data_IF_236036113733
#
_entry.id   IF_236036113733
#
_cell.length_a   1.000
_cell.length_b   1.000
_cell.length_c   1.000
_cell.angle_alpha   90.00
_cell.angle_beta   90.00
_cell.angle_gamma   90.00
#
_symmetry.space_group_name_H-M   'P 1'
#
loop_
_entity.id
_entity.type
_entity.pdbx_description
1 polymer ?
#
# COMPACT_ATOMS: atom_id res chain seq x y z
N UNK A 1 -15.25 14.44 27.23
CA UNK A 1 -16.64 13.42 27.83
C UNK A 1 -16.29 13.00 29.36
N UNK A 2 -14.96 12.98 29.57
CA UNK A 2 -14.54 12.86 31.01
C UNK A 2 -15.28 13.77 32.15
N UNK A 3 -15.46 15.17 32.01
CA UNK A 3 -15.98 15.86 33.49
C UNK A 3 -17.11 15.63 33.44
N UNK A 4 -18.44 15.65 32.50
CA UNK A 4 -19.89 15.27 32.55
C UNK A 4 -19.85 13.96 33.61
N UNK A 5 -18.96 12.55 33.58
CA UNK A 5 -18.89 11.70 34.20
C UNK A 5 -18.75 11.79 35.58
N UNK A 6 -17.45 12.34 35.62
CA UNK A 6 -17.06 12.83 37.42
C UNK A 6 -17.72 13.76 37.85
N UNK A 7 -18.25 14.70 37.43
CA UNK A 7 -19.77 15.67 38.11
C UNK A 7 -20.98 14.92 38.28
N UNK A 8 -21.59 13.83 37.65
CA UNK A 8 -22.26 13.23 37.86
C UNK A 8 -22.26 11.88 39.10
N UNK A 9 -21.00 11.08 39.12
CA UNK A 9 -20.54 10.50 40.44
C UNK A 9 -20.44 11.65 40.90
N UNK A 10 -19.71 12.32 41.34
CA UNK A 10 -20.02 13.00 42.56
C UNK A 10 -21.39 13.80 43.58
N UNK A 11 -22.33 14.05 42.11
CA UNK A 11 -23.53 14.33 42.72
C UNK A 11 -24.32 13.04 43.28
N UNK A 12 -24.17 11.54 42.57
CA UNK A 12 -24.65 10.77 42.71
C UNK A 12 -24.21 10.10 44.50
N UNK A 13 -22.43 10.61 44.96
CA UNK A 13 -22.14 10.29 46.12
C UNK A 13 -22.94 11.45 47.29
N UNK A 14 -22.86 12.67 47.28
CA UNK A 14 -23.63 13.55 47.58
C UNK A 14 -25.41 13.18 48.23
N UNK A 15 -25.87 12.88 47.23
CA UNK A 15 -27.20 12.70 47.60
C UNK A 15 -27.39 11.15 48.12
N UNK A 16 -26.67 10.38 48.18
CA UNK A 16 -27.00 8.49 48.92
C UNK A 16 -26.01 9.29 50.18
N UNK A 17 -24.89 10.28 50.47
CA UNK A 17 -25.01 10.76 51.86
C UNK A 17 -25.93 11.10 52.43
N UNK A 18 -26.96 11.94 51.82
CA UNK A 18 -27.84 12.48 52.96
C UNK A 18 -28.95 11.83 52.76
N UNK A 19 -28.94 10.13 52.46
CA UNK A 19 -30.37 9.42 52.79
C UNK A 19 -29.41 8.17 53.61
N UNK A 20 -28.11 8.05 54.00
CA UNK A 20 -27.71 7.19 54.87
C UNK A 20 -28.26 7.60 56.77
N UNK A 21 -29.04 6.84 57.10
CA UNK A 21 -29.24 6.44 58.22
C UNK A 21 -27.72 6.66 59.29
N UNK A 22 -27.42 7.70 60.44
CA UNK A 22 -26.52 7.61 61.18
C UNK A 22 -25.71 6.19 61.88
N UNK A 23 -26.54 5.06 61.66
CA UNK A 23 -26.05 3.61 62.06
C UNK A 23 -25.25 3.48 60.84
N UNK A 24 -25.32 3.72 59.56
CA UNK A 24 -24.56 2.97 58.38
C UNK A 24 -23.43 3.62 58.29
N UNK A 25 -23.18 5.35 58.48
CA UNK A 25 -21.19 6.12 59.06
C UNK A 25 -20.84 5.24 59.96
N UNK A 26 -21.61 4.90 61.62
CA UNK A 26 -20.70 4.38 62.38
C UNK A 26 -20.09 2.87 61.72
N UNK A 27 -21.30 1.88 61.10
CA UNK A 27 -20.44 0.95 60.32
C UNK A 27 -19.27 1.26 59.69
N UNK A 28 -19.63 2.19 58.84
CA UNK A 28 -18.39 2.54 57.88
C UNK A 28 -17.09 2.40 58.71
N UNK A 29 -17.09 3.63 59.40
CA UNK A 29 -16.06 4.08 60.02
C UNK A 29 -15.07 2.80 61.12
N UNK A 30 -16.11 1.70 61.24
CA UNK A 30 -15.41 0.69 61.90
C UNK A 30 -14.80 -0.50 61.15
N UNK A 31 -15.14 -0.43 59.66
CA UNK A 31 -14.29 -1.00 58.58
C UNK A 31 -13.13 -0.40 58.67
N UNK A 32 -11.92 -1.03 59.44
CA UNK A 32 -10.44 -1.07 59.18
C UNK A 32 -10.80 -2.46 57.77
N UNK A 33 -10.06 -1.63 56.55
CA UNK A 33 -10.09 -2.39 55.12
C UNK A 33 -8.98 -3.50 55.17
N UNK A 34 -9.26 -4.62 55.86
CA UNK A 34 -8.39 -5.69 55.80
C UNK A 34 -7.92 -6.66 54.27
N UNK A 35 -9.30 -5.48 53.40
CA UNK A 35 -8.79 -6.02 52.31
C UNK A 35 -7.50 -5.42 51.51
N UNK A 36 -6.66 -4.36 51.73
CA UNK A 36 -5.72 -4.06 50.81
C UNK A 36 -4.76 -4.56 51.54
N UNK A 37 -3.93 -5.88 50.40
CA UNK A 37 -2.58 -6.83 50.85
C UNK A 37 -2.33 -5.58 51.17
N UNK A 38 -0.74 -5.62 52.55
CA UNK A 38 0.39 -5.53 52.90
C UNK A 38 1.29 -5.21 51.64
N UNK A 39 1.96 -4.40 50.76
CA UNK A 39 2.26 -4.82 49.57
C UNK A 39 3.67 -5.16 49.72
N UNK A 40 3.70 -6.73 49.38
CA UNK A 40 4.70 -7.49 49.85
C UNK A 40 5.89 -6.94 48.67
N UNK A 41 7.27 -6.52 49.32
CA UNK A 41 8.40 -6.13 48.21
C UNK A 41 8.70 -7.54 47.31
N UNK A 42 8.61 -8.70 47.62
CA UNK A 42 9.02 -10.16 47.55
C UNK A 42 8.15 -10.29 45.84
N UNK A 43 6.55 -9.86 46.10
CA UNK A 43 5.51 -10.44 45.38
C UNK A 43 5.58 -9.36 44.32
N UNK A 44 5.69 -7.82 44.50
CA UNK A 44 6.16 -6.93 43.74
C UNK A 44 7.09 -6.90 42.79
N UNK A 45 8.56 -7.67 42.90
CA UNK A 45 9.20 -7.75 42.39
C UNK A 45 8.94 -9.16 41.15
N UNK A 46 8.68 -10.28 41.84
CA UNK A 46 8.07 -11.28 41.19
C UNK A 46 7.17 -10.61 40.10
N UNK A 47 6.08 -9.93 40.59
CA UNK A 47 5.57 -9.39 39.51
C UNK A 47 5.96 -8.45 38.36
N UNK A 48 6.69 -7.87 38.82
CA UNK A 48 8.15 -7.02 37.78
C UNK A 48 8.84 -8.47 36.94
N UNK A 49 9.68 -8.79 37.37
CA UNK A 49 10.29 -9.78 37.14
C UNK A 49 9.43 -11.06 35.90
N UNK A 50 8.51 -11.42 35.97
CA UNK A 50 7.52 -12.05 35.06
C UNK A 50 6.95 -11.16 34.31
N UNK A 51 6.59 -9.75 34.15
CA UNK A 51 5.82 -8.96 33.52
C UNK A 51 7.20 -8.80 31.76
N UNK A 52 9.02 -8.88 32.41
CA UNK A 52 9.96 -7.82 32.39
C UNK A 52 10.50 -9.01 31.31
N UNK A 53 10.59 -10.41 31.66
CA UNK A 53 11.08 -11.58 30.69
C UNK A 53 10.51 -12.36 29.85
N UNK A 54 9.29 -12.44 29.55
CA UNK A 54 8.47 -12.88 27.92
C UNK A 54 7.67 -11.34 27.61
N UNK A 55 7.85 -11.07 26.53
CA UNK A 55 7.26 -10.36 25.64
C UNK A 55 5.72 -10.79 25.21
N UNK A 56 4.54 -9.52 25.74
CA UNK A 56 3.30 -9.94 25.71
C UNK A 56 2.39 -10.40 24.23
N UNK A 57 2.19 -11.61 24.35
CA UNK A 57 1.07 -12.00 23.26
C UNK A 57 1.06 -11.05 22.56
N UNK A 58 0.34 -9.67 23.09
CA UNK A 58 0.04 -8.24 22.22
C UNK A 58 1.34 -7.59 21.63
N UNK A 59 2.51 -7.76 22.47
CA UNK A 59 3.68 -7.00 22.13
C UNK A 59 4.40 -7.97 20.93
N UNK A 60 4.29 -9.21 20.77
CA UNK A 60 4.63 -10.44 19.80
C UNK A 60 3.82 -10.15 18.36
N UNK A 61 2.17 -9.80 18.44
CA UNK A 61 1.57 -10.04 17.79
C UNK A 61 1.51 -8.55 17.23
N UNK A 62 2.02 -7.44 17.78
CA UNK A 62 2.38 -5.76 17.07
C UNK A 62 4.02 -5.91 16.14
N UNK A 63 4.43 -6.72 16.71
CA UNK A 63 5.93 -6.25 15.80
C UNK A 63 5.57 -7.27 14.73
N UNK A 64 5.19 -8.40 14.91
CA UNK A 64 4.81 -9.06 13.58
C UNK A 64 3.96 -8.33 12.37
N UNK A 65 3.15 -7.68 13.13
CA UNK A 65 2.29 -6.53 12.11
C UNK A 65 2.74 -5.67 11.39
N UNK A 66 4.04 -5.03 12.50
CA UNK A 66 4.97 -3.69 12.21
C UNK A 66 5.71 -4.51 10.73
N UNK A 67 6.16 -5.80 11.24
CA UNK A 67 7.19 -6.54 10.13
C UNK A 67 6.49 -6.58 8.62
N UNK A 68 5.18 -7.04 8.61
CA UNK A 68 4.31 -7.58 7.13
C UNK A 68 4.28 -5.90 6.71
N UNK A 69 4.14 -5.14 7.19
CA UNK A 69 3.59 -4.03 6.74
C UNK A 69 5.04 -3.40 5.92
N UNK A 70 6.29 -3.33 6.74
CA UNK A 70 7.00 -2.95 5.85
C UNK A 70 7.38 -3.93 4.69
N UNK A 71 7.24 -5.43 4.78
CA UNK A 71 7.86 -6.29 3.74
C UNK A 71 6.45 -6.01 2.55
N UNK A 72 5.32 -5.60 3.05
CA UNK A 72 3.96 -5.17 2.10
C UNK A 72 4.79 -4.08 1.26
N UNK A 73 5.17 -2.85 2.17
CA UNK A 73 5.81 -1.37 1.84
C UNK A 73 6.54 -1.52 0.61
N UNK A 74 7.73 -2.19 0.78
CA UNK A 74 8.14 -2.50 0.24
C UNK A 74 8.35 -3.57 -1.09
N UNK A 75 7.23 -4.21 -0.95
CA UNK A 75 6.62 -5.02 -2.23
C UNK A 75 6.04 -4.11 -3.35
N UNK A 76 5.25 -3.19 -2.61
CA UNK A 76 4.63 -1.54 -3.47
C UNK A 76 5.52 -1.32 -4.00
N UNK A 77 6.65 -0.37 -3.32
CA UNK A 77 7.22 0.22 -4.21
C UNK A 77 8.42 -0.51 -5.23
N UNK A 78 8.69 -2.04 -5.24
CA UNK A 78 9.18 -2.74 -6.30
C UNK A 78 7.96 -2.23 -7.24
N UNK A 79 7.12 -2.56 -6.94
CA UNK A 79 5.63 -3.19 -8.57
C UNK A 79 5.44 -1.47 -9.13
N UNK A 80 5.49 -0.63 -7.94
CA UNK A 80 5.46 1.00 -8.42
C UNK A 80 6.46 1.34 -9.51
N UNK A 81 8.40 0.94 -9.30
CA UNK A 81 8.89 1.16 -9.73
C UNK A 81 9.32 0.26 -11.14
N UNK A 82 9.23 -1.20 -11.17
CA UNK A 82 8.20 -1.95 -12.17
C UNK A 82 7.13 -1.43 -13.50
N UNK A 83 6.32 -1.23 -12.61
CA UNK A 83 5.08 -0.13 -13.90
C UNK A 83 5.60 1.13 -14.17
N UNK A 84 6.36 1.63 -13.57
CA UNK A 84 7.05 3.06 -14.18
C UNK A 84 7.60 2.60 -15.42
N UNK A 85 8.63 1.72 -15.36
CA UNK A 85 10.02 0.72 -16.48
C UNK A 85 8.91 0.37 -17.43
N UNK A 86 7.97 0.09 -17.12
CA UNK A 86 7.19 -0.97 -18.55
C UNK A 86 6.56 0.36 -19.01
N UNK A 87 5.75 1.29 -18.30
CA UNK A 87 5.34 2.29 -19.18
C UNK A 87 6.28 3.16 -19.68
N UNK A 88 7.52 3.20 -19.46
CA UNK A 88 8.93 3.86 -20.69
C UNK A 88 8.76 3.18 -21.95
N UNK A 89 8.96 1.36 -21.65
CA UNK A 89 9.53 0.70 -22.57
C UNK A 89 7.87 0.92 -23.47
N UNK A 90 6.96 0.69 -22.92
CA UNK A 90 6.23 1.06 -24.07
C UNK A 90 5.48 1.97 -25.31
N UNK A 91 6.21 3.39 -24.39
CA UNK A 91 5.94 4.81 -25.44
C UNK A 91 7.56 4.49 -26.07
N UNK A 92 8.18 4.01 -25.38
CA UNK A 92 9.33 3.66 -26.57
C UNK A 92 9.05 2.73 -27.85
N UNK A 93 8.52 1.30 -27.59
CA UNK A 93 7.84 1.20 -28.61
C UNK A 93 6.87 1.83 -29.63
N UNK A 94 6.06 2.39 -28.95
CA UNK A 94 5.11 2.66 -29.94
C UNK A 94 5.95 3.73 -30.62
N UNK A 95 6.76 4.55 -30.52
CA UNK A 95 7.67 5.80 -31.32
C UNK A 95 8.44 4.47 -32.21
N UNK A 96 9.12 3.82 -31.99
CA UNK A 96 9.87 2.73 -33.12
C UNK A 96 8.36 2.65 -34.17
N UNK A 97 7.40 2.12 -33.87
CA UNK A 97 6.37 1.13 -34.57
C UNK A 97 5.98 2.54 -35.20
N UNK A 98 5.85 3.90 -35.23
CA UNK A 98 5.71 5.16 -35.81
C UNK A 98 6.49 5.49 -36.54
N UNK A 99 7.85 5.33 -36.53
CA UNK A 99 9.11 5.71 -37.44
C UNK A 99 9.05 4.18 -38.25
N UNK A 100 9.01 3.18 -38.23
CA UNK A 100 8.62 2.16 -39.45
C UNK A 100 7.87 2.10 -40.20
N UNK A 101 6.61 2.42 -39.49
CA UNK A 101 5.46 2.62 -40.66
C UNK A 101 5.57 3.94 -41.38
N UNK A 102 6.27 5.07 -41.12
CA UNK A 102 6.85 6.01 -42.01
C UNK A 102 8.08 5.80 -43.26
N UNK A 103 9.16 4.69 -42.34
CA UNK A 103 9.52 4.34 -43.30
C UNK A 103 8.87 3.33 -44.27
N UNK A 104 8.34 2.72 -43.96
CA UNK A 104 7.18 1.85 -44.71
C UNK A 104 6.40 2.27 -45.58
N UNK A 105 5.79 3.38 -45.63
CA UNK A 105 4.81 4.40 -46.45
C UNK A 105 5.72 4.66 -47.37
N UNK A 106 7.02 5.48 -47.19
CA UNK A 106 8.05 6.14 -48.56
C UNK A 106 8.41 4.84 -48.85
N UNK A 107 8.76 3.43 -48.68
CA UNK A 107 9.31 2.02 -49.27
C UNK A 107 8.33 1.38 -50.27
N UNK A 108 6.98 2.45 -50.16
CA UNK A 108 5.97 1.90 -50.64
C UNK A 108 5.72 2.94 -51.76
N UNK A 109 5.91 3.75 -51.64
CA UNK A 109 5.93 4.78 -52.80
C UNK A 109 6.82 4.98 -53.54
N UNK A 110 8.10 4.72 -53.52
CA UNK A 110 8.96 4.08 -54.00
C UNK A 110 8.92 3.42 -54.66
N UNK A 111 8.67 1.71 -54.34
CA UNK A 111 8.16 0.67 -55.38
C UNK A 111 7.08 0.97 -56.22
N UNK A 112 6.34 1.82 -55.74
CA UNK A 112 5.26 1.94 -56.86
C UNK A 112 5.12 2.88 -58.31
N UNK A 113 6.46 3.92 -57.84
CA UNK A 113 6.76 4.56 -58.82
C UNK A 113 7.47 3.93 -59.81
N UNK A 114 8.50 2.82 -59.02
CA UNK A 114 9.73 2.12 -59.99
C UNK A 114 8.77 1.06 -60.63
N UNK A 115 7.76 0.26 -60.28
CA UNK A 115 6.95 -0.21 -61.17
C UNK A 115 6.17 0.07 -62.07
N UNK A 116 5.85 1.53 -62.48
CA UNK A 116 5.17 2.28 -63.26
C UNK A 116 6.33 2.78 -64.17
N UNK A 117 7.66 2.72 -63.37
CA UNK A 117 8.48 3.28 -64.62
C UNK A 117 9.29 1.97 -65.39
N UNK A 118 8.81 1.01 -64.52
CA UNK A 118 9.23 -0.38 -65.41
C UNK A 118 8.45 -0.47 -66.30
N UNK A 119 7.11 -0.04 -66.46
CA UNK A 119 6.20 -0.39 -67.28
C UNK A 119 5.65 0.09 -68.25
N UNK A 120 6.50 1.77 -68.39
CA UNK A 120 6.69 2.46 -69.40
C UNK A 120 7.64 1.88 -69.86
N UNK A 121 9.10 1.89 -69.17
CA UNK A 121 10.17 1.43 -70.46
C UNK A 121 10.32 0.29 -71.08
N UNK A 122 9.42 -0.82 -70.75
CA UNK A 122 8.98 -2.03 -71.36
C UNK A 122 8.19 -1.81 -72.52
N UNK A 123 7.06 -0.51 -72.58
CA UNK A 123 6.46 0.23 -73.32
C UNK A 123 7.14 0.46 -74.87
N UNK A 124 8.14 1.28 -74.16
CA UNK A 124 9.11 2.27 -75.09
C UNK A 124 9.69 0.98 -75.75
N UNK A 125 10.62 0.31 -75.20
CA UNK A 125 10.81 -1.20 -75.79
C UNK A 125 10.55 -1.69 -77.51
N UNK A 126 9.04 -2.09 -76.35
CA UNK A 126 8.40 -2.52 -77.73
C UNK A 126 8.01 -1.92 -78.74
N UNK A 127 7.35 -0.52 -78.83
CA UNK A 127 7.93 0.27 -79.75
C UNK A 127 8.51 0.67 -80.64
N UNK A 128 10.24 0.84 -79.96
CA UNK A 128 11.34 0.65 -80.81
C UNK A 128 11.94 -0.45 -81.48
N UNK A 129 11.20 -1.59 -81.47
CA UNK A 129 11.40 -2.99 -82.14
C UNK A 129 12.75 -3.34 -81.57
N UNK A 130 13.09 -3.14 -80.27
CA UNK A 130 14.61 -3.23 -79.55
C UNK A 130 14.14 -4.91 -78.65
N UNK A 131 13.05 -5.35 -78.83
CA UNK A 131 12.50 -6.79 -78.21
C UNK A 131 12.80 -7.63 -78.83
N UNK A 132 13.10 -7.92 -80.01
CA UNK A 132 13.24 -8.77 -80.80
C UNK A 132 14.56 -9.75 -81.28
N UNK A 133 16.17 -8.93 -80.73
CA UNK A 133 17.17 -9.42 -80.99
C UNK A 133 17.53 -10.81 -79.27
N UNK A 134 17.17 -11.41 -79.67
CA UNK A 134 17.93 -12.79 -78.92
C UNK A 134 17.69 -14.17 -79.45
N UNK A 135 18.05 -14.45 -80.90
CA UNK A 135 18.69 -15.48 -81.50
C UNK A 135 19.64 -16.45 -81.28
#
# INVERSE_FOLDING_TARGET
MSNAWNQTRRMKILAVGLSMTPEYSQWHDQRVNDNIPVSNPKIARSLEEHLQVVPSEMEIIKQDFEKRSLELGRKIEQIEEEKMQLELDVDVQKLEADKLKKGNNKVEEDLDSLKTNYKKLHRSMRTAGLGKTLE
#
